data_IF_410738590407
#
_entry.id   IF_410738590407
#
_cell.length_a   1.000
_cell.length_b   1.000
_cell.length_c   1.000
_cell.angle_alpha   90.00
_cell.angle_beta   90.00
_cell.angle_gamma   90.00
#
_symmetry.space_group_name_H-M   'P 1'
#
loop_
_entity.id
_entity.type
_entity.pdbx_description
1 polymer ?
#
# COMPACT_ATOMS: atom_id res chain seq x y z
N UNK A 1 18.70 -5.24 -16.35
CA UNK A 1 17.34 -4.72 -16.92
C UNK A 1 16.28 -4.95 -16.24
N UNK A 2 15.84 -5.60 -15.01
CA UNK A 2 14.67 -6.44 -14.40
C UNK A 2 14.27 -5.54 -13.16
N UNK A 3 15.54 -4.53 -12.89
CA UNK A 3 15.41 -3.54 -11.17
C UNK A 3 14.49 -2.76 -11.57
N UNK A 4 14.14 -2.19 -12.86
CA UNK A 4 13.42 -0.92 -12.99
C UNK A 4 12.07 -1.28 -12.89
N UNK A 5 11.41 -2.06 -13.31
CA UNK A 5 10.24 -2.92 -13.59
C UNK A 5 9.65 -2.98 -12.23
N UNK A 6 10.39 -2.95 -11.22
CA UNK A 6 10.07 -3.99 -9.81
C UNK A 6 10.21 -2.66 -8.71
N UNK A 7 10.58 -1.74 -8.85
CA UNK A 7 10.95 -0.43 -8.58
C UNK A 7 9.18 0.52 -8.87
N UNK A 8 9.18 0.27 -10.22
CA UNK A 8 7.65 0.99 -10.56
C UNK A 8 6.35 -0.20 -10.64
N UNK A 9 6.98 -1.47 -10.36
CA UNK A 9 5.67 -1.63 -9.62
C UNK A 9 5.13 -1.43 -8.24
N UNK A 10 6.48 -1.75 -7.15
CA UNK A 10 5.88 -0.87 -5.89
C UNK A 10 5.47 0.34 -5.75
N UNK A 11 5.98 1.51 -6.99
CA UNK A 11 5.48 2.44 -6.78
C UNK A 11 3.39 2.14 -7.59
N UNK A 12 3.35 1.24 -8.47
CA UNK A 12 1.87 1.75 -9.40
C UNK A 12 1.30 0.86 -8.12
N UNK A 13 1.85 -0.15 -7.35
CA UNK A 13 1.00 -0.74 -5.99
C UNK A 13 0.82 0.45 -4.91
N UNK A 14 1.39 1.35 -4.61
CA UNK A 14 1.14 2.50 -4.05
C UNK A 14 0.12 3.44 -4.32
N UNK A 15 0.40 3.83 -5.55
CA UNK A 15 -0.68 4.77 -6.09
C UNK A 15 -1.87 3.61 -6.67
N UNK A 16 -2.28 3.09 -6.53
CA UNK A 16 -3.30 1.72 -6.99
C UNK A 16 -4.13 1.80 -5.28
N UNK A 17 -3.43 1.54 -4.31
CA UNK A 17 -4.09 1.45 -2.76
C UNK A 17 -4.71 3.31 -2.87
N UNK A 18 -3.89 4.60 -2.96
CA UNK A 18 -4.13 5.88 -2.81
C UNK A 18 -5.48 6.28 -4.03
N UNK A 19 -5.25 5.39 -5.25
CA UNK A 19 -6.28 5.31 -5.69
C UNK A 19 -8.04 4.74 -5.69
N UNK A 20 -7.71 3.73 -5.09
CA UNK A 20 -8.73 2.70 -4.31
C UNK A 20 -9.50 3.85 -3.55
N UNK A 21 -8.40 3.80 -2.28
CA UNK A 21 -9.04 4.04 -1.02
C UNK A 21 -9.53 5.61 -1.23
N UNK A 22 -9.11 6.58 -1.93
CA UNK A 22 -9.92 7.84 -2.45
C UNK A 22 -11.21 7.67 -3.36
N UNK A 23 -10.63 6.58 -4.28
CA UNK A 23 -12.18 6.15 -5.01
C UNK A 23 -13.41 5.55 -4.03
N UNK A 24 -12.71 4.95 -3.40
CA UNK A 24 -14.30 4.09 -2.45
C UNK A 24 -14.69 4.79 -1.73
N UNK A 25 -14.10 6.02 -0.85
CA UNK A 25 -14.68 6.76 -0.58
C UNK A 25 -15.24 7.85 -0.78
N UNK A 26 -15.08 8.67 -1.93
CA UNK A 26 -15.95 9.35 -2.77
C UNK A 26 -17.38 8.66 -3.07
N UNK A 27 -17.06 6.90 -3.80
CA UNK A 27 -18.52 6.39 -3.88
C UNK A 27 -19.11 6.43 -2.65
N UNK A 28 -18.52 5.69 -1.38
CA UNK A 28 -19.34 5.52 -0.08
C UNK A 28 -19.87 6.71 0.17
N UNK A 29 -19.79 8.16 0.13
CA UNK A 29 -20.31 9.58 0.34
C UNK A 29 -21.36 9.56 -1.35
N UNK A 30 -21.32 9.20 -2.49
CA UNK A 30 -22.23 9.19 -3.80
C UNK A 30 -23.47 8.17 -3.48
N UNK A 31 -23.30 7.14 -2.44
CA UNK A 31 -24.19 6.37 -2.10
C UNK A 31 -24.76 6.42 -0.92
N UNK A 32 -24.36 7.44 -0.12
CA UNK A 32 -24.97 7.58 1.09
C UNK A 32 -24.80 6.17 2.31
N UNK A 33 -23.66 5.36 1.69
CA UNK A 33 -22.91 4.53 2.40
C UNK A 33 -22.47 4.97 3.93
N UNK A 34 -23.26 4.40 5.11
CA UNK A 34 -23.39 4.84 6.78
C UNK A 34 -21.60 4.57 7.41
N UNK A 35 -21.28 5.60 7.69
CA UNK A 35 -20.07 6.27 8.32
C UNK A 35 -18.98 4.50 8.86
N UNK A 36 -20.13 3.73 9.25
CA UNK A 36 -19.25 2.40 9.95
C UNK A 36 -19.25 1.89 8.90
N UNK A 37 -20.02 1.30 7.77
CA UNK A 37 -19.78 0.33 6.55
C UNK A 37 -18.74 1.30 5.90
N UNK A 38 -18.37 2.52 5.61
CA UNK A 38 -17.20 3.45 4.76
C UNK A 38 -15.78 3.22 5.42
N UNK A 39 -15.86 3.02 6.75
CA UNK A 39 -14.43 2.73 7.74
C UNK A 39 -14.27 1.26 7.57
N UNK A 40 -15.04 0.21 7.62
CA UNK A 40 -14.93 -1.07 7.21
C UNK A 40 -14.49 -1.68 6.56
N UNK A 41 -14.66 -1.13 5.16
CA UNK A 41 -14.41 -1.11 3.67
C UNK A 41 -12.84 -0.75 3.65
N UNK A 42 -13.24 0.36 4.20
CA UNK A 42 -11.66 1.47 3.92
C UNK A 42 -10.62 0.68 4.99
N UNK A 43 -10.72 0.05 5.73
CA UNK A 43 -9.98 -0.38 7.04
C UNK A 43 -9.46 -2.30 5.91
N UNK A 44 -10.19 -2.41 5.71
CA UNK A 44 -9.99 -4.00 5.13
C UNK A 44 -9.48 -3.52 3.58
N UNK A 45 -9.62 -2.72 3.41
CA UNK A 45 -8.27 -2.39 1.80
C UNK A 45 -7.51 -2.08 1.93
N UNK A 46 -7.28 -1.15 3.25
CA UNK A 46 -6.10 -0.50 3.72
C UNK A 46 -4.99 -2.14 4.60
N UNK A 47 -5.81 -3.07 5.60
CA UNK A 47 -4.88 -4.34 5.24
C UNK A 47 -4.43 -5.01 4.63
N UNK A 48 -5.41 -5.04 3.26
CA UNK A 48 -5.41 -6.24 2.61
C UNK A 48 -3.78 -5.59 1.67
N UNK A 49 -3.72 -4.23 1.28
CA UNK A 49 -2.51 -3.61 1.00
C UNK A 49 -1.13 -3.71 1.69
N UNK A 50 -1.73 -3.66 3.03
CA UNK A 50 -0.30 -3.66 3.77
C UNK A 50 0.16 -5.17 3.79
N UNK A 51 -0.99 -6.02 3.71
CA UNK A 51 -0.29 -7.58 3.82
C UNK A 51 0.42 -7.36 2.39
N UNK A 52 -0.34 -7.33 1.52
CA UNK A 52 0.23 -7.37 0.25
C UNK A 52 1.65 -7.04 -0.21
N UNK A 53 1.85 -5.70 0.47
CA UNK A 53 3.51 -4.82 0.43
C UNK A 53 3.76 -5.60 1.25
N UNK A 54 3.54 -6.32 2.63
CA UNK A 54 4.52 -7.07 3.48
C UNK A 54 5.13 -8.11 2.53
N UNK A 55 4.09 -8.63 2.49
CA UNK A 55 4.46 -10.22 1.50
C UNK A 55 5.29 -9.79 0.15
N UNK A 56 5.42 -8.93 0.21
CA UNK A 56 6.28 -8.86 -1.45
C UNK A 56 7.64 -8.45 -0.54
N UNK A 57 7.42 -7.62 0.42
CA UNK A 57 8.49 -6.89 1.07
C UNK A 57 10.04 -8.31 1.43
N UNK A 58 8.94 -9.21 2.51
CA UNK A 58 9.66 -10.44 2.93
C UNK A 58 9.91 -11.20 1.90
N UNK A 59 9.47 -11.18 1.04
CA UNK A 59 9.82 -12.06 -0.29
C UNK A 59 10.83 -11.84 -0.83
N UNK A 60 11.07 -10.55 -0.88
CA UNK A 60 12.77 -9.86 -1.29
C UNK A 60 13.43 -10.09 -0.77
N UNK A 61 13.39 -9.60 0.80
CA UNK A 61 14.41 -9.96 2.04
C UNK A 61 14.91 -11.36 2.22
N UNK A 62 13.54 -12.33 2.28
CA UNK A 62 14.37 -13.69 2.33
C UNK A 62 14.94 -14.10 0.80
N UNK A 63 14.83 -13.84 -0.24
CA UNK A 63 15.64 -13.97 -1.56
C UNK A 63 17.13 -12.95 -1.49
N UNK A 64 16.93 -12.19 -0.54
CA UNK A 64 18.45 -11.48 -0.70
C UNK A 64 19.63 -11.87 0.08
N UNK A 65 18.77 -12.69 1.25
CA UNK A 65 19.94 -13.39 2.41
C UNK A 65 20.64 -14.15 1.53
N UNK A 66 20.39 -14.72 -0.23
CA UNK A 66 21.22 -16.16 -0.21
C UNK A 66 22.45 -15.31 -1.59
N UNK A 67 22.15 -14.24 -1.50
CA UNK A 67 23.22 -13.86 -2.81
C UNK A 67 23.28 -12.10 -2.57
N UNK A 68 24.75 -11.82 -2.87
CA UNK A 68 25.16 -10.45 -2.97
C UNK A 68 24.07 -9.70 -3.46
N UNK A 69 23.67 -8.67 -2.43
CA UNK A 69 22.72 -7.69 -2.61
C UNK A 69 23.29 -6.70 -3.94
N UNK A 70 22.99 -6.88 -4.52
CA UNK A 70 23.23 -5.63 -5.97
C UNK A 70 21.97 -4.53 -5.97
N UNK A 71 23.11 -3.07 -6.52
CA UNK A 71 22.46 -2.23 -6.42
C UNK A 71 20.45 -2.06 -6.53
N UNK A 72 20.18 -3.04 -7.58
CA UNK A 72 19.05 -3.33 -7.75
C UNK A 72 18.01 -3.31 -6.47
N UNK A 73 18.41 -4.58 -6.34
CA UNK A 73 17.68 -5.27 -4.87
C UNK A 73 17.79 -4.23 -3.67
N UNK A 74 19.25 -3.67 -3.40
CA UNK A 74 18.63 -2.34 -2.40
C UNK A 74 17.59 -1.32 -2.60
N UNK A 75 17.34 -1.22 -3.99
CA UNK A 75 16.57 0.40 -4.52
C UNK A 75 15.19 -0.61 -4.11
N UNK A 76 15.04 -1.66 -4.87
CA UNK A 76 13.50 -2.51 -4.72
C UNK A 76 13.37 -2.70 -3.09
N UNK A 77 14.20 -3.21 -2.24
CA UNK A 77 14.11 -3.30 -1.16
C UNK A 77 13.31 -0.93 -0.34
N UNK A 78 14.28 -0.60 -0.86
CA UNK A 78 14.34 0.94 -0.14
C UNK A 78 13.27 1.48 -0.73
N UNK A 79 12.63 1.35 -2.01
CA UNK A 79 11.30 1.29 -2.39
C UNK A 79 9.67 1.06 -2.40
N UNK A 80 9.80 -0.71 -1.85
CA UNK A 80 8.46 -1.25 -1.45
C UNK A 80 8.73 -0.78 0.15
N UNK A 81 9.83 -0.47 1.16
CA UNK A 81 10.12 -0.07 2.49
C UNK A 81 9.34 1.52 2.08
N UNK A 82 9.58 2.47 1.30
CA UNK A 82 9.24 3.44 1.39
C UNK A 82 7.18 3.60 1.37
N UNK A 83 6.87 2.68 -0.07
CA UNK A 83 5.62 2.24 0.01
C UNK A 83 4.94 2.05 0.90
N UNK A 84 5.07 0.99 1.96
CA UNK A 84 4.66 0.85 3.09
C UNK A 84 4.39 1.75 4.05
N UNK A 85 5.66 2.81 3.87
CA UNK A 85 5.57 3.87 5.03
C UNK A 85 4.62 5.33 4.73
N UNK A 86 4.66 5.17 3.36
CA UNK A 86 3.30 5.75 2.57
C UNK A 86 2.09 5.33 2.81
N UNK A 87 1.64 3.70 2.59
CA UNK A 87 1.08 3.40 2.73
C UNK A 87 0.62 3.63 4.46
N UNK A 88 1.27 3.32 5.43
CA UNK A 88 1.04 3.82 6.89
C UNK A 88 0.48 4.84 6.96
N UNK A 89 1.32 5.74 6.48
CA UNK A 89 1.10 7.37 6.49
C UNK A 89 -0.47 7.65 5.47
N UNK A 90 -1.13 7.32 4.99
CA UNK A 90 -2.14 7.58 4.22
C UNK A 90 -3.47 6.89 4.76
N UNK A 91 -3.19 5.63 5.91
CA UNK A 91 -4.32 4.86 6.45
C UNK A 91 -4.21 5.45 7.61
N UNK A 92 -2.99 6.32 8.54
CA UNK A 92 -3.15 6.93 9.72
C UNK A 92 -4.59 7.94 9.35
N UNK A 93 -5.09 8.65 8.86
CA UNK A 93 -6.75 9.42 9.03
C UNK A 93 -7.12 8.68 9.40
N UNK A 94 -7.43 7.19 8.06
CA UNK A 94 -8.78 6.14 8.69
C UNK A 94 -8.93 5.88 10.31
N UNK A 95 -7.80 5.51 10.75
CA UNK A 95 -7.76 5.45 12.30
C UNK A 95 -8.13 6.82 13.19
N UNK A 96 -7.72 7.70 13.08
CA UNK A 96 -7.66 8.96 13.99
C UNK A 96 -8.99 9.71 13.48
N UNK A 97 -8.97 9.90 12.32
CA UNK A 97 -10.61 10.50 11.82
C UNK A 97 -11.29 9.57 11.14
N UNK A 98 -12.69 9.65 11.94
CA UNK A 98 -13.92 8.79 11.33
C UNK A 98 -14.11 9.36 10.06
N UNK A 99 -14.19 8.40 9.20
CA UNK A 99 -14.29 8.94 7.75
C UNK A 99 -16.30 9.55 7.91
N UNK A 100 -16.15 10.80 7.84
CA UNK A 100 -17.45 11.16 7.80
C UNK A 100 -17.52 11.88 6.60
N UNK A 101 -18.79 11.49 5.87
CA UNK A 101 -19.38 11.87 5.02
C UNK A 101 -20.48 12.45 5.71
#
# INVERSE_FOLDING_TARGET
MTSGLRAIAGFLIWASALSLLYGTLSLACAWGLGPAVTLAVLLILWLAHLALGGAILIGDVRFARGQDAGFGQRLSLGANAAALGATLFTGLPIVIASPTC
#
